data_IF_077732938969
#
_entry.id   IF_077732938969
#
_cell.length_a   1.000
_cell.length_b   1.000
_cell.length_c   1.000
_cell.angle_alpha   90.00
_cell.angle_beta   90.00
_cell.angle_gamma   90.00
#
_symmetry.space_group_name_H-M   'P 1'
#
loop_
_entity.id
_entity.type
_entity.pdbx_description
1 polymer ?
#
# COMPACT_ATOMS: atom_id res chain seq x y z
N UNK A 1 -9.90 10.19 -4.30
CA UNK A 1 -10.80 8.85 -3.94
C UNK A 1 -12.13 9.34 -3.03
N UNK A 2 -12.67 8.56 -3.68
CA UNK A 2 -14.52 8.38 -2.92
C UNK A 2 -14.48 8.38 -1.71
N UNK A 3 -15.94 8.99 -1.20
CA UNK A 3 -16.39 9.37 0.20
C UNK A 3 -16.43 7.71 0.36
N UNK A 4 -17.03 7.13 -0.17
CA UNK A 4 -17.37 5.55 -0.53
C UNK A 4 -16.22 4.32 0.21
N UNK A 5 -15.19 4.83 -0.77
CA UNK A 5 -13.74 4.39 -0.35
C UNK A 5 -13.21 4.38 0.86
N UNK A 6 -13.48 5.53 1.14
CA UNK A 6 -12.86 6.38 2.60
C UNK A 6 -13.57 5.47 3.60
N UNK A 7 -14.96 5.74 3.60
CA UNK A 7 -15.67 4.97 4.68
C UNK A 7 -15.16 3.66 4.75
N UNK A 8 -15.46 2.84 3.48
CA UNK A 8 -15.00 1.30 3.37
C UNK A 8 -14.03 0.97 4.08
N UNK A 9 -12.53 1.37 3.60
CA UNK A 9 -11.53 1.44 4.53
C UNK A 9 -10.93 1.72 5.74
N UNK A 10 -12.32 2.63 6.27
CA UNK A 10 -12.01 2.78 7.42
C UNK A 10 -12.71 1.46 8.49
N UNK A 11 -13.97 1.15 7.65
CA UNK A 11 -14.57 -0.01 8.24
C UNK A 11 -13.65 -1.21 8.65
N UNK A 12 -13.43 -1.66 6.91
CA UNK A 12 -12.35 -2.23 7.24
C UNK A 12 -11.12 -2.84 8.41
N UNK A 13 -10.52 -1.04 8.44
CA UNK A 13 -9.36 -1.39 9.22
C UNK A 13 -9.83 -1.54 11.07
N UNK A 14 -10.41 -1.34 11.31
CA UNK A 14 -11.67 -1.38 12.70
C UNK A 14 -12.22 -2.61 12.80
N UNK A 15 -12.62 -3.42 11.57
CA UNK A 15 -12.98 -4.61 11.81
C UNK A 15 -11.46 -5.41 12.32
N UNK A 16 -10.79 -5.40 11.83
CA UNK A 16 -9.44 -6.04 11.63
C UNK A 16 -8.25 -5.94 13.11
N UNK A 17 -8.91 -4.69 13.78
CA UNK A 17 -8.83 -4.03 15.36
C UNK A 17 -7.38 -4.14 15.71
N UNK A 18 -6.65 -4.60 14.94
CA UNK A 18 -5.14 -4.96 16.07
C UNK A 18 -4.00 -3.76 15.11
N UNK A 19 -4.16 -2.46 15.98
CA UNK A 19 -3.34 -1.53 15.50
C UNK A 19 -2.39 -1.34 16.29
N UNK A 20 -1.57 -0.14 16.42
CA UNK A 20 -0.08 -0.85 17.03
C UNK A 20 -0.28 0.35 18.24
N UNK A 21 0.36 -0.34 19.22
CA UNK A 21 0.35 0.11 20.54
C UNK A 21 1.67 1.84 20.56
N UNK A 22 1.88 2.34 18.89
CA UNK A 22 2.23 3.68 19.36
C UNK A 22 4.07 3.99 20.02
N UNK A 23 4.47 2.33 20.18
CA UNK A 23 5.80 1.97 20.51
C UNK A 23 6.44 2.17 19.36
N UNK A 24 7.94 2.32 19.47
CA UNK A 24 9.06 1.59 18.57
C UNK A 24 9.03 0.42 18.19
N UNK A 25 8.58 -0.11 19.22
CA UNK A 25 9.20 -1.72 19.23
C UNK A 25 7.48 -2.47 18.63
N UNK A 26 7.67 -2.77 17.95
CA UNK A 26 6.46 -3.54 16.43
C UNK A 26 6.78 -4.58 16.02
N UNK A 27 6.73 -5.65 16.56
CA UNK A 27 6.96 -7.29 16.06
C UNK A 27 6.24 -7.72 14.75
N UNK A 28 5.46 -6.61 14.55
CA UNK A 28 4.54 -7.27 13.18
C UNK A 28 5.60 -6.64 12.33
N UNK A 29 6.42 -6.01 12.37
CA UNK A 29 7.23 -5.24 11.25
C UNK A 29 8.73 -6.05 10.96
N UNK A 30 9.04 -5.86 9.82
CA UNK A 30 10.54 -6.66 9.59
C UNK A 30 11.59 -5.82 10.01
N UNK A 31 12.27 -6.39 11.20
CA UNK A 31 12.82 -5.98 12.19
C UNK A 31 12.55 -5.54 13.71
N UNK A 32 11.19 -5.76 13.92
CA UNK A 32 10.78 -5.46 14.96
C UNK A 32 11.35 -3.77 15.54
N UNK A 33 10.78 -2.62 14.89
CA UNK A 33 11.54 -1.54 15.18
C UNK A 33 10.81 -0.13 14.53
N UNK A 34 9.95 0.71 14.65
CA UNK A 34 9.51 1.93 14.00
C UNK A 34 10.47 3.08 14.39
N UNK A 35 11.15 4.04 13.25
CA UNK A 35 11.86 4.79 13.97
C UNK A 35 11.10 6.07 14.00
N UNK A 36 10.12 6.18 13.91
CA UNK A 36 8.87 7.34 14.14
C UNK A 36 7.51 6.28 14.45
N UNK A 37 6.65 5.91 15.59
CA UNK A 37 6.30 5.31 15.93
C UNK A 37 4.78 5.97 15.62
N UNK A 38 3.73 4.95 15.02
CA UNK A 38 2.87 6.21 14.83
C UNK A 38 1.58 4.64 15.36
N UNK A 39 0.10 4.76 15.58
CA UNK A 39 -1.01 4.17 15.85
C UNK A 39 -1.69 3.62 14.08
N UNK A 40 -1.23 2.68 13.82
CA UNK A 40 -1.30 2.08 12.41
C UNK A 40 -1.82 0.75 11.99
N UNK A 41 -2.30 0.56 11.04
CA UNK A 41 -2.22 -0.77 10.42
C UNK A 41 -2.00 -0.90 9.02
N UNK A 42 -0.71 -1.51 8.35
CA UNK A 42 -0.09 -1.79 7.17
C UNK A 42 -0.97 -2.52 6.44
N UNK A 43 -1.10 -1.91 4.74
CA UNK A 43 -1.88 -2.50 3.80
C UNK A 43 -1.64 -4.23 4.13
N UNK A 44 -0.60 -5.15 4.02
CA UNK A 44 -0.19 -6.14 4.24
C UNK A 44 -0.86 -6.83 5.29
N UNK A 45 -1.27 -6.80 6.71
CA UNK A 45 -1.15 -7.61 7.56
C UNK A 45 -3.39 -7.45 6.74
N UNK A 46 -3.70 -6.67 6.52
CA UNK A 46 -5.16 -6.57 5.78
C UNK A 46 -5.44 -7.57 4.29
N UNK A 47 -3.79 -8.30 4.08
CA UNK A 47 -4.22 -8.62 2.88
C UNK A 47 -4.43 -7.52 1.70
N UNK A 48 -4.28 -6.28 1.63
CA UNK A 48 -4.89 -5.02 0.68
C UNK A 48 -3.55 -4.51 0.07
N UNK A 49 -2.06 -4.88 0.45
CA UNK A 49 -0.82 -4.45 -0.28
C UNK A 49 -1.19 -4.64 -1.86
N UNK A 50 -1.31 -5.74 -2.09
CA UNK A 50 -1.83 -5.40 -3.58
C UNK A 50 -2.16 -4.71 -4.13
N UNK A 51 -3.53 -4.66 -4.04
CA UNK A 51 -4.66 -4.14 -5.03
C UNK A 51 -4.63 -2.37 -3.96
N UNK A 52 -3.46 -1.97 -3.05
CA UNK A 52 -3.09 -0.78 -3.18
C UNK A 52 -1.61 -0.30 -3.87
N UNK A 53 -0.76 -1.21 -4.25
CA UNK A 53 0.45 -1.20 -5.29
C UNK A 53 -0.19 -0.96 -6.30
N UNK A 54 -1.23 -1.52 -6.93
CA UNK A 54 -2.20 -0.97 -8.00
C UNK A 54 -2.00 0.28 -8.23
N UNK A 55 -2.86 0.71 -7.15
CA UNK A 55 -3.79 1.61 -6.71
C UNK A 55 -2.63 2.93 -7.41
N UNK A 56 -0.92 2.70 -6.11
CA UNK A 56 0.11 4.01 -6.28
C UNK A 56 0.32 4.11 -8.13
N UNK A 57 0.51 2.31 -8.77
CA UNK A 57 0.93 2.48 -9.70
C UNK A 57 0.29 3.52 -11.27
N UNK A 58 -1.00 2.97 -11.29
CA UNK A 58 -2.13 3.16 -11.98
C UNK A 58 -2.60 4.27 -11.98
N UNK A 59 -2.39 5.58 -10.38
CA UNK A 59 -2.99 6.80 -10.46
C UNK A 59 -2.00 7.88 -9.86
N UNK A 60 -1.30 7.35 -8.61
CA UNK A 60 -0.72 8.29 -8.53
C UNK A 60 0.36 8.60 -8.99
N UNK A 61 1.31 7.70 -9.60
CA UNK A 61 2.77 7.81 -10.27
C UNK A 61 2.68 8.53 -11.55
N UNK A 62 1.67 8.39 -12.13
CA UNK A 62 1.25 9.29 -13.37
C UNK A 62 1.09 10.75 -12.98
N UNK A 63 0.19 11.26 -11.97
CA UNK A 63 -0.01 12.45 -11.42
C UNK A 63 1.25 12.65 -10.92
N UNK A 64 2.34 12.08 -10.27
CA UNK A 64 3.59 12.50 -9.45
C UNK A 64 4.77 12.53 -10.72
N UNK A 65 4.44 12.00 -11.78
CA UNK A 65 5.53 11.83 -12.51
C UNK A 65 5.45 13.37 -13.73
N UNK A 66 4.09 13.77 -13.68
CA UNK A 66 3.87 15.28 -14.56
C UNK A 66 4.22 16.19 -13.49
N UNK A 67 3.65 16.57 -12.04
CA UNK A 67 4.01 17.35 -11.45
C UNK A 67 5.22 17.79 -10.93
N UNK A 68 5.99 16.67 -10.84
CA UNK A 68 7.82 16.55 -10.68
C UNK A 68 8.18 16.00 -11.73
N UNK A 69 8.84 17.08 -12.94
CA UNK A 69 9.51 16.61 -14.03
C UNK A 69 10.70 16.24 -13.68
N UNK A 70 11.45 15.29 -14.20
CA UNK A 70 12.45 14.69 -14.21
C UNK A 70 13.09 13.41 -12.89
N UNK A 71 11.56 13.40 -12.37
CA UNK A 71 11.37 12.56 -11.07
C UNK A 71 10.28 11.27 -11.76
N UNK A 72 11.23 10.09 -12.25
CA UNK A 72 10.30 8.80 -12.50
C UNK A 72 10.87 7.68 -11.79
N UNK A 73 9.67 6.85 -11.36
CA UNK A 73 9.72 6.41 -10.41
C UNK A 73 8.86 5.27 -10.81
N UNK A 74 8.95 3.23 -10.36
CA UNK A 74 8.48 2.37 -10.67
C UNK A 74 8.12 2.15 -9.46
N UNK A 75 6.73 1.67 -9.11
CA UNK A 75 6.40 1.46 -8.14
C UNK A 75 7.01 -0.42 -7.80
N UNK A 76 7.32 -0.23 -6.84
CA UNK A 76 8.03 -1.85 -6.58
C UNK A 76 7.02 -2.83 -6.78
N UNK A 77 6.99 -3.62 -7.78
CA UNK A 77 5.85 -4.86 -8.65
C UNK A 77 6.74 -6.27 -8.46
N UNK A 78 6.12 -6.74 -7.67
CA UNK A 78 5.80 -8.47 -7.94
C UNK A 78 5.46 -8.69 -9.20
N UNK A 79 6.34 -8.62 -10.48
CA UNK A 79 6.19 -8.99 -11.55
C UNK A 79 5.24 -10.22 -12.26
N UNK A 80 3.66 -9.63 -12.00
CA UNK A 80 2.84 -10.92 -12.67
C UNK A 80 3.31 -10.57 -13.73
N UNK A 81 4.01 -11.15 -14.75
CA UNK A 81 4.06 -11.75 -16.50
C UNK A 81 2.57 -12.14 -16.77
N UNK A 82 1.10 -11.56 -16.71
CA UNK A 82 0.35 -12.35 -17.54
C UNK A 82 1.07 -12.37 -18.89
N UNK A 83 2.16 -13.10 -18.96
CA UNK A 83 2.34 -13.79 -20.39
C UNK A 83 0.78 -14.36 -21.08
N UNK A 84 0.08 -13.62 -21.76
CA UNK A 84 -1.02 -13.71 -22.56
C UNK A 84 -0.21 -14.87 -23.50
N UNK A 85 -1.22 -16.07 -23.22
CA UNK A 85 -0.75 -17.10 -24.07
C UNK A 85 -0.11 -17.03 -25.32
N UNK A 86 1.07 -17.46 -26.04
CA UNK A 86 1.16 -17.97 -26.97
C UNK A 86 -0.01 -18.49 -28.00
N UNK A 87 0.47 -18.28 -29.03
CA UNK A 87 -0.64 -18.22 -30.19
C UNK A 87 0.07 -17.88 -31.55
N UNK A 88 1.22 -18.03 -31.88
CA UNK A 88 2.13 -17.79 -33.28
C UNK A 88 2.75 -18.75 -33.29
#
# INVERSE_FOLDING_TARGET
>A
MSEIFARELIEEMENFGQWSDGKNEDERLAGGYENVPTIDIHMNQIDFQREWLYFLDEYVRPMQEKLFIGYYQKVCRFRIKVEMLTNT
#
